data_IF_897398180500
#
_entry.id   IF_897398180500
#
_cell.length_a   1.000
_cell.length_b   1.000
_cell.length_c   1.000
_cell.angle_alpha   90.00
_cell.angle_beta   90.00
_cell.angle_gamma   90.00
#
_symmetry.space_group_name_H-M   'P 1'
#
loop_
_entity.id
_entity.type
_entity.pdbx_description
1 polymer ?
#
# COMPACT_ATOMS: atom_id res chain seq x y z
N UNK A 1 -7.18 -33.50 -11.59
CA UNK A 1 -5.82 -32.99 -11.14
C UNK A 1 -5.92 -31.81 -9.97
N UNK A 2 -5.54 -32.52 -9.15
CA UNK A 2 -5.68 -31.74 -7.92
C UNK A 2 -4.39 -30.32 -8.04
N UNK A 3 -5.42 -28.98 -7.93
CA UNK A 3 -4.24 -28.34 -7.86
C UNK A 3 -3.87 -28.35 -6.13
N UNK A 4 -2.09 -28.51 -5.91
CA UNK A 4 -2.23 -28.64 -4.20
C UNK A 4 -2.13 -26.87 -4.04
N UNK A 5 -3.10 -26.42 -3.46
CA UNK A 5 -3.23 -25.05 -3.30
C UNK A 5 -1.52 -24.34 -2.70
N UNK A 6 -0.60 -23.66 -3.19
CA UNK A 6 0.58 -23.55 -2.87
C UNK A 6 0.29 -22.55 -1.29
N UNK A 7 0.14 -23.27 -0.27
CA UNK A 7 0.67 -22.81 1.41
C UNK A 7 1.55 -21.99 1.23
N UNK A 8 2.15 -21.36 0.46
CA UNK A 8 3.68 -20.81 0.33
C UNK A 8 3.13 -19.15 0.20
N UNK A 9 2.09 -18.72 -0.10
CA UNK A 9 1.86 -17.25 0.11
C UNK A 9 1.52 -16.28 1.17
N UNK A 10 2.51 -15.26 0.90
CA UNK A 10 2.27 -14.10 2.21
C UNK A 10 1.31 -13.37 1.79
N UNK A 11 1.04 -12.71 2.78
CA UNK A 11 0.16 -11.63 2.71
C UNK A 11 0.74 -10.51 3.86
N UNK A 12 0.84 -10.19 4.10
CA UNK A 12 1.56 -8.21 4.65
C UNK A 12 0.49 -7.14 4.12
N UNK A 13 -0.16 -7.15 5.46
CA UNK A 13 -0.87 -5.85 5.99
C UNK A 13 -1.12 -5.36 7.14
N UNK A 14 -1.79 -4.15 7.76
CA UNK A 14 -1.59 -3.69 8.94
C UNK A 14 -3.32 -4.39 9.26
N UNK A 15 -3.46 -5.25 10.76
CA UNK A 15 -4.76 -6.11 11.13
C UNK A 15 -5.28 -4.55 11.52
N UNK A 16 -6.58 -5.25 11.63
CA UNK A 16 -7.40 -4.09 12.20
C UNK A 16 -7.31 -4.14 13.87
N UNK A 17 -6.89 -3.23 14.28
CA UNK A 17 -7.61 -3.01 16.27
C UNK A 17 -8.31 -2.33 16.38
N UNK A 18 -9.51 -3.33 17.21
CA UNK A 18 -11.03 -3.09 18.21
C UNK A 18 -11.70 -1.97 16.92
N UNK A 19 -11.51 -3.17 16.00
CA UNK A 19 -12.94 -3.34 14.45
C UNK A 19 -12.55 -1.82 13.42
N UNK A 20 -11.40 -1.49 14.00
CA UNK A 20 -10.94 -0.05 12.84
C UNK A 20 -9.50 -0.48 12.50
N UNK A 21 -9.07 -0.73 11.49
CA UNK A 21 -7.54 -0.23 10.55
C UNK A 21 -7.63 0.81 9.58
N UNK A 22 -6.49 2.08 9.73
CA UNK A 22 -6.28 2.29 8.29
C UNK A 22 -4.95 1.47 7.99
N UNK A 23 -5.17 0.93 6.58
CA UNK A 23 -4.28 -0.15 6.09
C UNK A 23 -4.78 0.38 4.46
N UNK A 24 -3.66 1.06 4.12
CA UNK A 24 -3.68 2.48 3.11
C UNK A 24 -3.20 1.27 1.87
N UNK A 25 -2.28 0.13 2.08
CA UNK A 25 -1.34 -0.42 1.24
C UNK A 25 -1.76 -1.95 1.27
N UNK A 26 -1.79 -3.77 1.63
CA UNK A 26 -1.57 -4.55 1.31
C UNK A 26 -0.79 -5.21 0.24
N UNK A 27 -0.08 -6.32 0.85
CA UNK A 27 0.85 -6.90 0.06
C UNK A 27 0.54 -8.53 -0.31
N UNK A 28 0.34 -9.03 -1.39
CA UNK A 28 0.01 -10.24 -1.74
C UNK A 28 1.16 -11.23 -2.55
N UNK A 29 2.09 -11.79 -1.37
CA UNK A 29 3.05 -11.74 -1.81
C UNK A 29 3.20 -13.21 -2.80
N UNK A 30 3.45 -14.02 -4.03
CA UNK A 30 3.12 -14.90 -5.12
C UNK A 30 4.75 -15.51 -4.87
N UNK A 31 5.19 -16.63 -4.53
CA UNK A 31 6.45 -17.40 -3.76
C UNK A 31 6.82 -18.82 -4.92
N UNK A 32 7.54 -18.67 -5.29
CA UNK A 32 7.73 -20.42 -5.94
C UNK A 32 8.46 -21.37 -5.16
N UNK A 33 8.74 -22.33 -5.64
CA UNK A 33 8.64 -23.84 -4.76
C UNK A 33 10.46 -23.41 -4.16
N UNK A 34 11.08 -22.40 -4.61
CA UNK A 34 12.40 -22.31 -3.60
C UNK A 34 12.32 -20.79 -2.37
N UNK A 35 11.21 -20.33 -2.06
CA UNK A 35 10.42 -19.20 -1.41
C UNK A 35 10.90 -18.24 -1.93
N UNK A 36 10.92 -17.99 -3.24
CA UNK A 36 11.14 -17.33 -3.91
C UNK A 36 9.93 -15.92 -4.74
N UNK A 37 9.88 -14.64 -4.36
CA UNK A 37 9.05 -14.03 -4.21
C UNK A 37 8.89 -14.20 -6.05
N UNK A 38 7.61 -14.48 -6.61
CA UNK A 38 7.52 -14.81 -8.22
C UNK A 38 6.77 -13.04 -8.48
N UNK A 39 5.56 -13.01 -7.93
CA UNK A 39 4.83 -12.13 -8.21
C UNK A 39 4.44 -10.98 -7.32
N UNK A 40 3.95 -9.98 -7.25
CA UNK A 40 3.28 -8.95 -6.12
C UNK A 40 1.78 -8.39 -6.41
N UNK A 41 0.83 -8.73 -5.64
CA UNK A 41 -0.03 -7.47 -6.46
C UNK A 41 0.15 -7.04 -4.70
N UNK A 42 -0.10 -5.51 -5.29
CA UNK A 42 -0.08 -4.21 -4.00
C UNK A 42 -1.67 -4.11 -4.72
N UNK A 43 -2.09 -4.18 -3.37
CA UNK A 43 -4.01 -3.91 -2.97
C UNK A 43 -3.62 -2.35 -2.18
N UNK A 44 -4.10 -1.28 -2.88
CA UNK A 44 -3.95 0.19 -2.57
C UNK A 44 -5.53 0.45 -2.44
N UNK A 45 -5.48 1.43 -0.90
CA UNK A 45 -7.09 1.38 -0.77
C UNK A 45 -7.02 2.77 -0.37
N UNK A 46 -8.30 3.51 -0.45
CA UNK A 46 -8.24 5.16 0.09
C UNK A 46 -9.31 5.34 1.03
N UNK A 47 -9.10 6.39 1.24
CA UNK A 47 -10.21 6.65 2.73
C UNK A 47 -11.41 6.86 2.27
N UNK A 48 -12.34 7.34 1.05
CA UNK A 48 -13.03 6.65 0.15
C UNK A 48 -14.13 5.69 0.14
N UNK A 49 -13.47 4.27 0.37
CA UNK A 49 -13.49 3.11 0.06
C UNK A 49 -13.06 2.82 -0.94
N UNK A 50 -12.70 3.10 -2.31
CA UNK A 50 -12.35 2.62 -3.34
C UNK A 50 -10.91 1.79 -2.92
N UNK A 51 -10.80 0.79 -4.05
CA UNK A 51 -9.94 -0.68 -3.77
C UNK A 51 -9.21 -1.03 -5.58
N UNK A 52 -8.15 -0.94 -5.27
CA UNK A 52 -7.19 -1.16 -6.60
C UNK A 52 -6.51 -2.08 -6.43
N UNK A 53 -6.32 -3.24 -7.22
CA UNK A 53 -5.04 -3.98 -7.15
C UNK A 53 -3.97 -3.93 -8.60
N UNK A 54 -2.83 -3.42 -7.99
CA UNK A 54 -1.67 -3.93 -9.23
C UNK A 54 -1.04 -4.54 -9.14
N UNK A 55 -0.99 -5.50 -10.31
CA UNK A 55 0.23 -6.81 -10.41
C UNK A 55 1.39 -6.45 -10.88
N UNK A 56 2.43 -6.88 -10.15
CA UNK A 56 3.81 -6.81 -10.67
C UNK A 56 4.04 -8.43 -10.60
N UNK A 57 4.83 -8.50 -11.79
CA UNK A 57 5.15 -9.89 -12.43
C UNK A 57 6.92 -9.41 -12.57
N UNK A 58 7.73 -10.79 -11.98
CA UNK A 58 9.48 -10.81 -12.31
C UNK A 58 9.65 -9.30 -10.99
N UNK A 59 9.11 -9.71 -9.95
CA UNK A 59 9.73 -9.40 -8.58
C UNK A 59 10.21 -8.10 -8.49
N UNK A 60 10.70 -7.58 -7.81
CA UNK A 60 10.78 -6.18 -6.78
C UNK A 60 11.46 -5.00 -8.11
N UNK A 61 11.74 -5.16 -9.47
CA UNK A 61 11.77 -4.08 -10.24
C UNK A 61 10.74 -2.90 -10.56
N UNK A 62 11.50 -1.90 -10.30
CA UNK A 62 10.42 -0.33 -10.40
C UNK A 62 9.25 -0.90 -11.26
N UNK A 63 8.44 -0.99 -11.05
CA UNK A 63 6.95 -1.15 -12.08
C UNK A 63 6.60 0.32 -11.92
N UNK A 64 6.19 0.55 -13.48
CA UNK A 64 5.02 1.91 -13.74
C UNK A 64 3.88 1.27 -13.92
N UNK A 65 3.15 1.88 -13.12
CA UNK A 65 1.41 1.75 -12.92
C UNK A 65 1.06 3.24 -13.31
N UNK A 66 -0.14 3.74 -14.02
CA UNK A 66 -0.93 4.50 -14.20
C UNK A 66 -2.16 4.61 -13.40
N UNK A 67 -1.91 5.54 -12.68
CA UNK A 67 -2.51 6.09 -11.65
C UNK A 67 -4.26 5.73 -11.83
N UNK A 68 -5.42 5.19 -11.33
CA UNK A 68 -6.43 4.65 -11.84
C UNK A 68 -7.55 4.95 -10.32
N UNK A 69 -6.40 5.76 -9.38
CA UNK A 69 -7.50 5.67 -8.08
C UNK A 69 -7.37 7.04 -7.35
N UNK A 70 -8.62 7.52 -6.84
CA UNK A 70 -8.41 8.89 -6.69
C UNK A 70 -8.02 9.18 -5.04
N UNK A 71 -6.61 9.04 -4.60
CA UNK A 71 -6.25 8.70 -3.30
C UNK A 71 -6.42 10.30 -2.06
N UNK A 72 -6.11 11.70 -3.17
CA UNK A 72 -6.07 12.75 -2.07
C UNK A 72 -6.90 14.03 -2.91
N UNK A 73 -7.42 14.83 -2.46
CA UNK A 73 -7.81 16.11 -3.18
C UNK A 73 -6.68 17.00 -3.45
N UNK A 74 -5.79 16.87 -3.46
CA UNK A 74 -4.33 17.48 -3.25
C UNK A 74 -3.51 17.08 -4.41
N UNK A 75 -3.91 16.21 -5.60
CA UNK A 75 -2.76 15.39 -6.35
C UNK A 75 -3.63 14.78 -7.29
N UNK A 76 -3.56 15.16 -8.72
CA UNK A 76 -3.75 15.29 -9.70
C UNK A 76 -4.36 13.60 -10.32
N UNK A 77 -5.04 13.81 -10.87
CA UNK A 77 -5.41 12.37 -11.65
C UNK A 77 -4.17 11.50 -12.75
N UNK A 78 -3.91 12.32 -13.58
CA UNK A 78 -3.29 12.02 -14.80
C UNK A 78 -1.74 11.87 -14.38
N UNK A 79 -1.43 10.77 -13.63
CA UNK A 79 -0.09 10.29 -12.29
C UNK A 79 0.48 9.34 -13.13
N UNK A 80 1.69 8.77 -12.87
CA UNK A 80 2.59 7.46 -12.91
C UNK A 80 2.59 6.96 -11.14
N UNK A 81 2.81 6.23 -11.13
CA UNK A 81 3.01 5.86 -9.66
C UNK A 81 4.36 4.63 -9.97
N UNK A 82 5.48 4.82 -9.71
CA UNK A 82 6.86 3.83 -9.66
C UNK A 82 7.19 3.18 -8.51
N UNK A 83 6.50 1.64 -8.39
CA UNK A 83 6.40 0.94 -7.36
C UNK A 83 7.94 -0.02 -7.06
N UNK A 84 8.17 0.04 -6.09
CA UNK A 84 9.35 -1.11 -6.49
C UNK A 84 9.59 -1.34 -5.07
N UNK A 85 9.59 -3.18 -4.54
CA UNK A 85 9.85 -3.83 -3.54
C UNK A 85 10.83 -4.57 -3.46
N UNK A 86 11.33 -4.46 -2.09
CA UNK A 86 12.88 -5.33 -1.55
C UNK A 86 12.51 -6.15 -1.01
N UNK A 87 13.33 -7.67 -1.06
CA UNK A 87 13.31 -8.32 0.72
C UNK A 87 14.85 -8.22 0.66
N UNK A 88 15.07 -7.18 2.01
CA UNK A 88 16.62 -7.11 2.29
C UNK A 88 17.03 -7.90 3.54
N UNK A 89 16.27 -8.81 3.59
CA UNK A 89 16.94 -10.23 4.14
C UNK A 89 15.33 -10.85 4.57
N UNK A 90 15.63 -12.10 5.15
CA UNK A 90 13.87 -13.30 5.38
C UNK A 90 13.07 -12.71 6.28
N UNK A 91 13.55 -11.33 6.74
CA UNK A 91 12.33 -11.04 8.08
C UNK A 91 12.64 -9.45 7.93
N UNK A 92 12.72 -9.23 6.70
CA UNK A 92 12.84 -7.78 6.06
C UNK A 92 11.82 -7.36 4.65
N UNK A 93 11.08 -6.84 4.91
CA UNK A 93 10.23 -5.96 3.69
C UNK A 93 10.23 -4.52 3.44
N UNK A 94 10.88 -4.40 2.53
CA UNK A 94 10.64 -2.72 2.08
C UNK A 94 9.90 -2.54 0.53
N UNK A 95 9.34 -1.40 0.79
CA UNK A 95 8.54 -0.98 -0.06
C UNK A 95 8.60 0.38 -0.38
N UNK A 96 8.84 1.11 -1.84
CA UNK A 96 8.51 2.60 -1.81
C UNK A 96 8.11 3.09 -3.36
N UNK A 97 6.92 4.10 -3.42
CA UNK A 97 5.70 4.16 -4.19
C UNK A 97 6.19 5.74 -4.65
N UNK A 98 6.95 5.51 -5.72
CA UNK A 98 7.22 6.98 -5.81
C UNK A 98 5.96 7.48 -6.85
N UNK A 99 5.63 8.71 -6.81
CA UNK A 99 4.36 9.44 -7.69
C UNK A 99 5.00 10.43 -8.85
N UNK A 100 4.66 10.22 -9.89
CA UNK A 100 5.07 10.96 -10.70
C UNK A 100 3.65 11.99 -11.86
N UNK A 101 4.37 13.62 -12.08
CA UNK A 101 3.68 13.66 -13.00
C UNK A 101 3.85 13.77 -14.79
N UNK A 102 2.74 14.48 -15.31
CA UNK A 102 2.76 14.12 -16.86
C UNK A 102 4.45 14.46 -17.33
N UNK A 103 4.92 15.89 -16.47
CA UNK A 103 6.31 16.40 -16.65
C UNK A 103 7.58 15.24 -16.31
N UNK A 104 7.21 14.06 -15.27
CA UNK A 104 8.11 13.28 -14.51
C UNK A 104 8.71 14.06 -13.92
N UNK A 105 7.84 14.79 -13.20
CA UNK A 105 8.50 15.41 -11.84
C UNK A 105 7.94 14.75 -10.77
N UNK A 106 8.65 14.03 -9.61
CA UNK A 106 8.13 13.61 -8.56
C UNK A 106 7.72 14.39 -7.44
N UNK A 107 5.75 14.29 -7.55
CA UNK A 107 5.25 15.13 -6.47
C UNK A 107 4.65 14.13 -5.52
N UNK A 108 4.89 13.26 -5.23
CA UNK A 108 4.96 12.52 -3.81
C UNK A 108 6.07 10.70 -3.90
N UNK A 109 6.40 10.94 -2.60
CA UNK A 109 6.92 9.48 -2.20
C UNK A 109 6.38 9.33 -1.25
N UNK A 110 6.29 7.72 -1.03
CA UNK A 110 5.96 7.13 0.34
C UNK A 110 6.29 5.82 0.43
N UNK A 111 6.86 5.31 1.35
CA UNK A 111 8.08 4.53 1.89
C UNK A 111 7.21 3.30 2.91
N UNK A 112 7.41 1.93 2.74
CA UNK A 112 7.11 1.34 4.27
C UNK A 112 8.42 0.18 4.14
N UNK A 113 8.56 0.54 5.27
CA UNK A 113 10.25 -1.10 5.86
C UNK A 113 9.57 -1.28 7.50
N UNK A 114 9.19 -2.87 6.87
CA UNK A 114 8.93 -3.81 8.20
C UNK A 114 9.47 -5.15 8.36
N UNK A 115 10.25 -4.78 9.77
CA UNK A 115 10.77 -6.18 10.35
C UNK A 115 9.64 -7.06 10.57
N UNK A 116 9.22 -8.44 9.69
CA UNK A 116 8.50 -9.59 10.21
C UNK A 116 8.97 -10.19 10.99
N UNK A 117 7.80 -10.62 12.15
CA UNK A 117 8.11 -11.38 13.49
C UNK A 117 7.50 -12.42 13.46
N UNK A 118 7.87 -13.63 14.02
CA UNK A 118 6.91 -14.84 14.30
C UNK A 118 5.48 -14.30 14.78
N UNK A 119 4.20 -14.98 14.16
CA UNK A 119 3.04 -14.60 14.77
C UNK A 119 3.14 -15.57 16.48
N UNK A 120 3.33 -14.97 17.75
CA UNK A 120 3.56 -15.76 18.64
C UNK A 120 2.50 -14.74 19.77
N UNK A 121 1.79 -15.58 20.78
CA UNK A 121 0.97 -14.55 21.92
C UNK A 121 1.50 -13.67 21.98
N UNK A 122 3.23 -13.13 22.78
CA UNK A 122 3.45 -12.23 23.07
C UNK A 122 3.39 -11.11 22.10
N UNK A 123 4.23 -11.95 20.59
CA UNK A 123 4.36 -10.28 19.60
C UNK A 123 2.78 -9.66 19.48
N UNK A 124 2.01 -10.82 19.50
CA UNK A 124 0.46 -10.63 19.37
C UNK A 124 -0.20 -9.38 20.25
N UNK A 125 0.16 -9.92 21.54
CA UNK A 125 -0.08 -8.62 22.48
C UNK A 125 0.77 -7.20 22.48
N UNK A 126 1.74 -7.40 22.60
CA UNK A 126 2.97 -6.43 22.39
C UNK A 126 2.38 -5.31 21.15
N UNK A 127 2.32 -5.87 20.08
CA UNK A 127 1.85 -5.40 18.67
C UNK A 127 0.40 -4.78 19.47
N UNK A 128 -0.58 -5.00 19.77
CA UNK A 128 -1.84 -4.51 19.99
C UNK A 128 -1.73 -3.22 20.80
N UNK A 129 -0.37 -3.37 21.90
CA UNK A 129 -0.31 -2.33 23.33
C UNK A 129 0.39 -1.17 22.35
N UNK A 130 1.53 -1.40 21.33
CA UNK A 130 2.08 -0.42 20.96
C UNK A 130 1.50 0.51 19.93
N UNK A 131 0.24 -0.45 18.85
CA UNK A 131 -0.10 0.18 18.00
C UNK A 131 -1.94 0.50 17.92
N UNK A 132 -2.44 0.12 19.77
CA UNK A 132 -3.77 0.55 19.71
C UNK A 132 -4.41 1.75 19.21
N UNK A 133 -3.65 3.14 19.06
CA UNK A 133 -3.60 4.40 19.26
C UNK A 133 -3.34 4.78 17.44
N UNK A 134 -2.49 4.04 16.77
CA UNK A 134 -1.90 4.13 15.67
C UNK A 134 -2.47 4.69 14.72
N UNK A 135 -3.72 3.46 14.42
CA UNK A 135 -4.82 4.03 13.61
C UNK A 135 -5.63 5.72 13.41
N UNK A 136 -5.87 5.90 14.37
CA UNK A 136 -6.46 7.25 15.71
C UNK A 136 -5.58 8.45 14.96
N UNK A 137 -4.15 8.26 15.60
CA UNK A 137 -3.25 9.26 15.49
C UNK A 137 -2.88 9.35 13.73
N UNK A 138 -3.01 8.36 12.74
CA UNK A 138 -2.22 8.88 11.76
C UNK A 138 -3.97 9.37 11.06
N UNK A 139 -5.19 8.93 11.45
CA UNK A 139 -6.48 9.44 11.00
C UNK A 139 -6.34 11.49 11.01
N UNK A 140 -5.84 11.48 12.53
CA UNK A 140 -5.85 12.58 13.16
C UNK A 140 -4.64 13.26 12.04
N UNK A 141 -3.22 13.02 11.98
CA UNK A 141 -2.55 13.70 11.16
C UNK A 141 -2.78 13.70 9.65
N UNK A 142 -3.50 12.84 9.16
CA UNK A 142 -4.37 13.16 8.05
C UNK A 142 -4.78 14.21 7.58
N UNK A 143 -5.92 14.22 8.47
CA UNK A 143 -6.69 15.92 8.51
C UNK A 143 -6.01 16.65 8.97
N UNK A 144 -5.00 17.17 9.68
CA UNK A 144 -4.60 17.95 10.07
C UNK A 144 -3.31 18.49 8.61
N UNK A 145 -2.89 17.21 7.97
CA UNK A 145 -2.69 18.12 6.72
C UNK A 145 -3.22 18.32 6.01
N UNK A 146 -4.83 17.80 5.50
CA UNK A 146 -5.81 17.97 5.08
C UNK A 146 -5.59 19.56 4.88
N UNK A 147 -6.15 19.99 6.34
CA UNK A 147 -6.30 21.77 6.44
C UNK A 147 -5.14 22.22 6.64
N UNK A 148 -4.10 22.21 6.86
CA UNK A 148 -3.25 22.88 6.56
C UNK A 148 -2.61 23.52 4.90
N UNK A 149 -2.90 22.20 4.15
CA UNK A 149 -3.31 22.09 2.67
C UNK A 149 -4.27 23.21 2.01
N UNK A 150 -5.47 23.28 2.68
CA UNK A 150 -6.43 24.01 2.74
C UNK A 150 -5.94 25.99 2.94
N UNK A 151 -5.57 25.53 3.84
CA UNK A 151 -4.90 26.90 4.46
C UNK A 151 -4.20 27.58 3.72
N UNK A 152 -3.16 26.14 2.86
CA UNK A 152 -2.53 27.67 2.04
C UNK A 152 -3.00 28.15 0.55
N UNK A 153 -4.28 27.90 0.32
CA UNK A 153 -4.77 27.71 -0.95
C UNK A 153 -4.45 26.45 -1.66
N UNK A 154 -3.86 25.32 -2.02
CA UNK A 154 -3.18 24.25 -2.62
C UNK A 154 -4.60 24.06 -3.37
N UNK A 155 -3.73 23.34 -4.99
CA UNK A 155 -5.01 23.04 -5.70
C UNK A 155 -5.69 22.20 -5.07
N UNK A 156 -7.45 22.20 -5.41
CA UNK A 156 -8.46 21.17 -4.53
C UNK A 156 -8.69 20.72 -6.22
N UNK A 157 -8.90 18.93 -6.51
CA UNK A 157 -9.33 17.97 -7.74
C UNK A 157 -10.23 17.60 -6.83
N UNK A 158 -12.02 17.61 -7.16
CA UNK A 158 -13.05 17.33 -7.52
C UNK A 158 -13.09 15.53 -7.24
N UNK A 159 -13.27 14.61 -6.50
CA UNK A 159 -13.92 13.46 -6.26
C UNK A 159 -14.75 13.00 -7.37
N UNK A 160 -13.81 12.17 -8.69
CA UNK A 160 -14.59 11.84 -10.18
C UNK A 160 -15.56 10.93 -9.82
N UNK A 161 -15.30 9.56 -9.57
CA UNK A 161 -15.53 8.37 -9.52
C UNK A 161 -15.34 7.50 -8.18
N UNK A 162 -16.30 6.45 -7.82
CA UNK A 162 -15.96 5.24 -7.35
C UNK A 162 -15.24 4.34 -8.16
N UNK A 163 -14.44 3.47 -7.85
CA UNK A 163 -13.76 2.42 -8.93
C UNK A 163 -14.09 1.42 -7.69
N UNK A 164 -14.82 -0.03 -8.30
CA UNK A 164 -15.06 -1.08 -7.56
C UNK A 164 -14.14 -1.65 -8.61
N UNK A 165 -13.22 -2.57 -7.39
CA UNK A 165 -12.11 -3.31 -7.91
C UNK A 165 -12.06 -3.78 -9.30
N UNK A 166 -10.42 -3.08 -9.29
CA UNK A 166 -10.09 -3.26 -10.79
C UNK A 166 -8.56 -3.88 -10.92
N UNK A 167 -8.44 -5.22 -11.60
CA UNK A 167 -6.75 -5.10 -11.46
C UNK A 167 -6.28 -4.66 -12.65
N UNK A 168 -5.18 -3.95 -12.48
CA UNK A 168 -4.32 -3.57 -13.48
C UNK A 168 -3.07 -4.15 -13.06
N UNK A 169 -2.65 -4.81 -14.88
CA UNK A 169 -1.49 -5.37 -15.28
C UNK A 169 -0.50 -4.34 -15.73
N UNK A 170 0.76 -4.78 -15.24
CA UNK A 170 2.31 -4.03 -16.00
C UNK A 170 1.99 -4.30 -17.27
#
# INVERSE_FOLDING_TARGET
VGSEMCIRDRFICIPSIIGYSFNPISFYLYLDDQNKVKSIIYEVKNTFGDQVHYLAIDKFKDKEFKKNMYVSPFIEMDCVYKISSKNKSKNHFFCNINQFNLKNEQIFYASIDLNLKEITYLNCILFFILNIFGSIKTITLIHYQAIKLLLKKSKFFKYSNKIKDNLYLD
#
